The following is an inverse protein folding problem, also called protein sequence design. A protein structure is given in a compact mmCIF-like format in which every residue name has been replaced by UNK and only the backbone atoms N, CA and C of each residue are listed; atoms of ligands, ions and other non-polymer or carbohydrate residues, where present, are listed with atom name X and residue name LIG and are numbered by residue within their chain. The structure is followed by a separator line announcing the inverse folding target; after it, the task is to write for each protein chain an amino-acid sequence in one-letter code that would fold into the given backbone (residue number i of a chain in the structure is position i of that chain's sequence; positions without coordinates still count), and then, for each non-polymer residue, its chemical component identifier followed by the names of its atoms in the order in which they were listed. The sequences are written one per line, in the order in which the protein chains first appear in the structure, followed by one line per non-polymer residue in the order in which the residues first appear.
data_IF_276821993608
#
_entry.id   IF_276821993608
#
_cell.length_a   1.000
_cell.length_b   1.000
_cell.length_c   1.000
_cell.angle_alpha   90.00
_cell.angle_beta   90.00
_cell.angle_gamma   90.00
#
_symmetry.space_group_name_H-M   'P 1'
#
loop_
_entity.id
_entity.type
_entity.pdbx_description
1 polymer ?
#
# COMPACT_ATOMS: atom_id res chain seq x y z
N UNK A 1 2.93 -8.01 31.13
CA UNK A 1 2.82 -8.11 29.49
C UNK A 1 4.21 -7.61 28.87
N UNK A 2 5.03 -8.54 28.15
CA UNK A 2 5.78 -7.96 27.31
C UNK A 2 4.87 -6.81 26.39
N UNK A 3 5.46 -5.82 25.74
CA UNK A 3 4.75 -4.89 25.26
C UNK A 3 5.09 -5.80 23.16
N UNK A 4 4.28 -5.66 22.98
CA UNK A 4 3.87 -6.00 21.50
C UNK A 4 4.69 -4.85 20.19
N UNK A 5 5.39 -5.61 19.79
CA UNK A 5 6.80 -5.28 18.74
C UNK A 5 5.76 -4.42 17.83
N UNK A 6 6.12 -3.15 16.59
CA UNK A 6 5.36 -2.50 16.00
C UNK A 6 6.68 -2.19 14.95
N UNK A 7 6.18 -2.68 13.61
CA UNK A 7 7.30 -2.50 12.50
C UNK A 7 6.13 -2.17 11.54
N UNK A 8 7.20 -0.90 11.07
CA UNK A 8 6.53 -0.11 9.49
C UNK A 8 7.38 -0.60 8.63
N UNK A 9 6.98 -0.32 7.30
CA UNK A 9 7.81 -0.90 5.69
C UNK A 9 6.77 -0.49 5.10
N UNK A 10 7.07 -0.15 3.54
CA UNK A 10 6.65 0.18 2.73
C UNK A 10 7.19 -0.16 1.46
N UNK A 11 6.42 0.23 0.07
CA UNK A 11 7.13 0.01 -1.64
C UNK A 11 7.51 -1.12 -1.88
N UNK A 12 6.84 -2.10 -1.63
CA UNK A 12 6.72 -3.87 -1.52
C UNK A 12 7.03 -4.11 -3.12
N UNK A 13 6.39 -2.97 -3.84
CA UNK A 13 6.33 -3.21 -5.59
C UNK A 13 6.45 -4.78 -6.46
N UNK A 14 5.43 -5.49 -5.74
CA UNK A 14 5.76 -6.90 -6.02
C UNK A 14 6.65 -7.82 -5.61
N UNK A 15 7.53 -7.04 -5.28
CA UNK A 15 8.42 -8.33 -4.38
C UNK A 15 8.01 -8.94 -3.37
N UNK A 16 7.63 -10.08 -3.64
CA UNK A 16 6.84 -11.01 -2.86
C UNK A 16 8.06 -11.53 -1.99
N UNK A 17 9.23 -12.46 -3.02
CA UNK A 17 10.25 -13.19 -1.99
C UNK A 17 10.77 -12.70 -0.60
N UNK A 18 11.09 -11.04 -1.33
CA UNK A 18 11.73 -10.46 -0.65
C UNK A 18 11.25 -10.00 1.18
N UNK A 19 10.19 -9.37 -0.13
CA UNK A 19 8.80 -9.53 1.36
C UNK A 19 8.42 -10.22 2.46
N UNK A 20 8.44 -11.44 1.45
CA UNK A 20 8.32 -12.95 2.73
C UNK A 20 9.71 -13.56 3.59
N UNK A 21 10.31 -12.76 2.93
CA UNK A 21 11.78 -13.33 4.13
C UNK A 21 11.77 -12.01 4.98
N UNK A 22 11.70 -11.37 4.45
CA UNK A 22 11.66 -10.56 6.13
C UNK A 22 10.48 -10.40 6.93
N UNK A 23 9.16 -10.78 6.11
CA UNK A 23 8.27 -10.83 7.54
C UNK A 23 8.90 -12.52 8.18
N UNK A 24 9.16 -13.39 7.62
CA UNK A 24 8.83 -14.91 8.13
C UNK A 24 10.31 -15.26 8.68
N UNK A 25 11.51 -14.68 8.37
CA UNK A 25 13.13 -15.58 8.52
C UNK A 25 13.28 -13.74 9.59
N UNK A 26 13.49 -12.77 8.92
CA UNK A 26 14.41 -11.64 9.51
C UNK A 26 13.41 -10.72 10.87
N UNK A 27 12.53 -10.22 10.93
CA UNK A 27 11.49 -10.32 11.73
C UNK A 27 10.76 -11.48 12.73
N UNK A 28 10.37 -12.06 12.00
CA UNK A 28 9.82 -13.71 12.36
C UNK A 28 8.55 -13.19 12.99
N UNK A 29 7.50 -12.47 12.26
CA UNK A 29 6.57 -11.80 12.23
C UNK A 29 5.81 -12.95 13.29
N UNK A 30 5.27 -12.28 14.76
CA UNK A 30 4.18 -13.03 15.80
C UNK A 30 2.89 -12.50 15.43
N UNK A 31 1.74 -13.12 15.68
CA UNK A 31 0.13 -12.65 15.80
C UNK A 31 0.38 -11.51 16.88
N UNK A 32 0.89 -11.37 17.47
CA UNK A 32 0.96 -10.37 18.22
C UNK A 32 1.45 -8.77 18.07
N UNK A 33 2.50 -9.20 17.33
CA UNK A 33 3.20 -7.71 16.38
C UNK A 33 2.21 -6.95 15.64
N UNK A 34 2.50 -5.75 15.44
CA UNK A 34 1.73 -5.01 14.09
C UNK A 34 2.72 -4.32 13.56
N UNK A 35 2.75 -5.29 12.43
CA UNK A 35 3.15 -4.73 11.16
C UNK A 35 2.20 -3.49 10.12
N UNK A 36 2.63 -2.09 10.20
CA UNK A 36 2.29 -1.22 9.02
C UNK A 36 2.85 -1.67 8.21
N UNK A 37 2.02 -1.35 6.86
CA UNK A 37 2.72 -0.93 5.57
C UNK A 37 1.65 -0.15 4.98
N UNK A 38 2.71 0.73 4.21
CA UNK A 38 2.53 2.23 4.03
C UNK A 38 1.83 2.69 2.25
N UNK A 39 1.68 1.41 1.83
CA UNK A 39 1.22 1.18 0.03
C UNK A 39 2.35 1.19 -0.82
N UNK A 40 2.00 1.30 -1.93
CA UNK A 40 3.06 0.13 -2.74
C UNK A 40 3.02 -0.69 -3.31
N UNK A 41 2.24 -1.45 -3.14
CA UNK A 41 2.21 -3.35 -2.52
C UNK A 41 2.68 -3.66 -4.56
N UNK A 42 1.72 -3.33 -5.24
CA UNK A 42 1.60 -3.33 -7.05
C UNK A 42 2.77 -2.79 -7.49
N UNK A 43 2.72 -2.94 -8.95
CA UNK A 43 3.61 -2.31 -9.95
C UNK A 43 5.63 -2.52 -9.57
N UNK A 44 5.82 -2.12 -11.21
CA UNK A 44 7.40 -2.08 -10.53
C UNK A 44 8.04 -3.86 -10.73
N UNK A 45 7.80 -4.49 -9.68
CA UNK A 45 8.09 -5.73 -9.79
C UNK A 45 7.49 -6.73 -10.09
N UNK A 46 8.00 -8.18 -9.87
CA UNK A 46 7.19 -9.14 -10.74
C UNK A 46 5.91 -10.16 -10.28
N UNK A 47 5.34 -9.87 -9.05
CA UNK A 47 4.65 -10.61 -8.48
C UNK A 47 3.57 -9.71 -7.60
N UNK A 48 2.87 -8.59 -8.16
CA UNK A 48 1.69 -8.05 -7.37
C UNK A 48 0.99 -8.59 -7.03
N UNK A 49 0.19 -9.37 -7.40
CA UNK A 49 -1.15 -10.58 -7.65
C UNK A 49 -0.58 -11.52 -5.78
N UNK A 50 0.77 -12.28 -5.97
CA UNK A 50 1.30 -12.67 -4.81
C UNK A 50 1.36 -12.09 -3.38
N UNK A 51 1.74 -10.58 -3.55
CA UNK A 51 2.23 -9.61 -2.85
C UNK A 51 0.89 -9.41 -2.46
N UNK A 52 -0.73 -9.09 -2.93
CA UNK A 52 -1.58 -9.10 -2.50
C UNK A 52 -2.51 -9.94 -1.69
N UNK A 53 -2.09 -11.32 -2.50
CA UNK A 53 -2.37 -12.84 -1.57
C UNK A 53 -2.18 -12.80 -0.23
N UNK A 54 -0.93 -12.96 -0.35
CA UNK A 54 0.08 -12.78 0.84
C UNK A 54 -0.42 -12.09 2.05
N UNK A 55 -0.77 -10.65 2.02
CA UNK A 55 -0.91 -10.08 2.44
C UNK A 55 -2.35 -9.93 3.28
N UNK A 56 -3.65 -10.10 2.06
CA UNK A 56 -4.68 -11.01 2.91
C UNK A 56 -4.65 -12.02 3.54
N UNK A 57 -3.61 -13.05 3.33
CA UNK A 57 -3.62 -14.06 3.81
C UNK A 57 -3.15 -14.22 5.60
N UNK A 58 -2.35 -13.02 5.66
CA UNK A 58 -1.56 -12.55 6.95
C UNK A 58 -3.16 -11.99 7.42
N UNK A 59 -3.77 -11.49 7.30
CA UNK A 59 -4.79 -10.40 7.85
C UNK A 59 -5.54 -11.69 8.33
N UNK A 60 -6.30 -12.74 7.43
CA UNK A 60 -7.24 -13.59 7.51
C UNK A 60 -6.64 -15.08 8.63
N UNK A 61 -5.55 -14.73 8.56
CA UNK A 61 -4.89 -16.20 9.46
C UNK A 61 -4.52 -15.14 11.20
N UNK A 62 -5.06 -14.08 11.27
CA UNK A 62 -5.24 -13.27 12.75
C UNK A 62 -3.72 -12.72 12.95
N UNK A 63 -3.36 -12.71 11.97
CA UNK A 63 -1.73 -11.35 12.17
C UNK A 63 -2.42 -10.39 11.91
N UNK A 64 -1.71 -8.74 13.12
CA UNK A 64 -2.28 -7.59 13.01
C UNK A 64 -1.19 -6.79 11.79
N UNK A 65 -1.48 -7.39 10.79
CA UNK A 65 -1.30 -6.71 9.06
C UNK A 65 -1.71 -4.93 9.02
N UNK A 66 -1.54 -4.08 9.10
CA UNK A 66 -2.70 -3.14 8.80
C UNK A 66 -1.58 -2.07 7.42
N UNK A 67 -2.50 -2.37 6.53
CA UNK A 67 -2.20 -1.67 4.77
C UNK A 67 -2.75 -0.12 4.80
N UNK A 68 -1.91 0.35 4.57
CA UNK A 68 -1.82 1.65 3.89
C UNK A 68 -2.57 1.90 2.48
N UNK A 69 -3.21 2.37 1.46
CA UNK A 69 -3.28 3.15 -0.47
C UNK A 69 -2.22 3.54 -0.40
N UNK A 70 -0.98 3.06 -1.09
CA UNK A 70 0.00 4.22 -1.54
C UNK A 70 -0.43 4.60 -3.07
N UNK A 71 0.43 5.33 -3.49
CA UNK A 71 0.23 6.14 -5.42
C UNK A 71 -0.26 4.73 -5.78
N UNK A 72 0.21 3.87 -6.28
CA UNK A 72 0.17 3.05 -6.77
C UNK A 72 -1.00 2.13 -7.06
N UNK A 73 -1.59 1.68 -5.42
CA UNK A 73 -2.65 1.22 -5.63
C UNK A 73 -3.56 1.63 -5.92
N UNK A 74 -3.77 3.71 -5.89
CA UNK A 74 -4.74 4.29 -6.81
C UNK A 74 -4.64 4.24 -7.67
N UNK A 75 -3.49 4.46 -8.53
CA UNK A 75 -3.08 4.19 -10.06
C UNK A 75 -4.08 3.11 -10.69
N UNK A 76 -4.18 2.26 -9.70
CA UNK A 76 -4.52 0.97 -10.24
C UNK A 76 -5.67 0.95 -10.19
N UNK A 77 -6.36 1.15 -9.32
CA UNK A 77 -7.94 1.59 -8.86
C UNK A 77 -8.15 2.28 -10.32
N UNK A 78 -7.64 3.46 -10.45
CA UNK A 78 -8.18 4.12 -11.49
C UNK A 78 -8.10 3.85 -12.68
N UNK A 79 -7.00 3.44 -13.31
CA UNK A 79 -7.18 2.42 -14.45
C UNK A 79 -7.81 1.09 -14.73
N UNK A 80 -8.33 0.89 -13.68
CA UNK A 80 -9.12 -0.45 -14.25
C UNK A 80 -10.96 0.24 -14.03
N UNK A 81 -11.20 1.23 -12.93
CA UNK A 81 -12.63 1.76 -13.52
C UNK A 81 -12.33 2.74 -14.60
N UNK A 82 -11.28 3.60 -15.26
CA UNK A 82 -11.26 4.10 -16.74
C UNK A 82 -10.92 2.83 -17.58
N UNK A 83 -11.01 1.55 -18.13
CA UNK A 83 -11.30 1.16 -18.22
C UNK A 83 -9.41 0.57 -19.46
N UNK A 84 -8.72 0.98 -18.71
CA UNK A 84 -7.15 0.99 -19.40
C UNK A 84 -7.04 2.47 -19.63
N UNK A 85 -7.14 3.39 -19.75
CA UNK A 85 -6.57 4.97 -19.81
C UNK A 85 -5.86 5.41 -18.97
N UNK A 86 -5.43 5.01 -17.69
CA UNK A 86 -5.16 5.17 -17.15
C UNK A 86 -3.38 5.20 -17.06
N UNK A 87 -2.55 6.79 -16.21
CA UNK A 87 -1.18 6.44 -16.13
C UNK A 87 -0.37 5.47 -15.39
N UNK A 88 -0.85 4.20 -15.40
CA UNK A 88 -0.40 3.64 -13.91
C UNK A 88 0.69 3.60 -14.47
N UNK A 89 1.14 2.73 -15.94
CA UNK A 89 2.62 2.22 -16.38
C UNK A 89 3.39 3.36 -16.88
N UNK A 90 4.37 3.41 -16.43
CA UNK A 90 5.56 4.11 -17.37
C UNK A 90 5.83 3.66 -18.81
N UNK A 91 6.22 2.16 -18.85
CA UNK A 91 6.39 0.92 -19.57
C UNK A 91 5.94 -0.09 -20.05
N UNK A 92 5.33 -0.75 -21.10
CA UNK A 92 5.08 -1.75 -21.45
C UNK A 92 4.88 -2.77 -20.56
N UNK A 93 6.57 -3.09 -19.98
CA UNK A 93 6.84 -4.28 -19.79
C UNK A 93 6.26 -4.17 -17.85
N UNK A 94 6.16 -2.78 -17.59
CA UNK A 94 5.60 -2.67 -16.35
C UNK A 94 3.87 -3.26 -16.20
N UNK A 95 3.33 -2.96 -17.17
CA UNK A 95 2.13 -3.52 -17.45
C UNK A 95 1.93 -4.51 -18.09
N UNK A 96 2.93 -5.37 -18.66
CA UNK A 96 2.50 -6.43 -18.69
C UNK A 96 2.95 -7.62 -17.80
N UNK A 97 3.58 -7.01 -16.62
CA UNK A 97 4.09 -7.76 -15.91
C UNK A 97 3.18 -7.38 -14.92
N UNK A 98 2.63 -6.68 -14.24
CA UNK A 98 1.54 -6.27 -13.15
C UNK A 98 0.32 -7.35 -13.58
N UNK A 99 0.03 -6.97 -14.93
CA UNK A 99 -1.36 -7.86 -15.31
C UNK A 99 -0.78 -9.48 -15.30
N UNK A 100 0.10 -10.14 -15.43
CA UNK A 100 0.75 -11.69 -15.35
C UNK A 100 0.48 -11.76 -14.56
N UNK A 101 0.90 -11.10 -13.35
CA UNK A 101 1.17 -11.41 -12.05
C UNK A 101 -0.56 -11.52 -11.05
N UNK A 102 -1.57 -11.20 -12.01
CA UNK A 102 -2.75 -11.72 -11.39
C UNK A 102 -3.36 -12.41 -12.85
N UNK A 103 -2.33 -12.83 -13.76
CA UNK A 103 -3.28 -13.86 -14.70
C UNK A 103 -4.16 -13.65 -15.24
N UNK A 104 -3.74 -12.17 -15.70
CA UNK A 104 -5.55 -11.14 -16.90
C UNK A 104 -4.27 -11.15 -18.03
N UNK A 105 -4.90 -10.42 -19.02
CA UNK A 105 -4.58 -9.42 -19.95
C UNK A 105 -5.01 -8.22 -20.30
N UNK A 106 -5.90 -7.83 -19.24
CA UNK A 106 -6.95 -6.24 -18.94
C UNK A 106 -6.38 -5.87 -17.74
N UNK A 107 -6.34 -4.75 -17.32
CA UNK A 107 -6.84 -4.21 -15.88
C UNK A 107 -7.82 -4.59 -15.06
N UNK A 108 -9.39 -4.33 -16.52
CA UNK A 108 -10.86 -4.74 -15.66
C UNK A 108 -10.72 -6.65 -15.82
N UNK A 109 -9.62 -7.12 -16.03
CA UNK A 109 -10.57 -8.27 -15.79
C UNK A 109 -9.42 -9.29 -14.20
N UNK A 110 -8.89 -7.70 -13.73
CA UNK A 110 -7.93 -8.59 -12.42
C UNK A 110 -9.27 -8.50 -11.29
N UNK A 111 -9.19 -9.72 -10.59
CA UNK A 111 -10.16 -10.39 -10.13
C UNK A 111 -11.09 -9.42 -8.52
N UNK A 112 -11.86 -9.33 -8.63
CA UNK A 112 -12.87 -8.19 -7.82
C UNK A 112 -12.36 -8.54 -5.94
N UNK A 113 -12.00 -9.15 -5.66
CA UNK A 113 -11.20 -9.79 -4.09
C UNK A 113 -10.14 -8.53 -4.06
N UNK A 114 -9.21 -8.32 -5.19
CA UNK A 114 -8.27 -7.63 -5.08
C UNK A 114 -8.83 -6.25 -5.15
N UNK A 115 -9.59 -5.90 -6.27
CA UNK A 115 -9.64 -4.64 -6.23
C UNK A 115 -10.69 -3.70 -5.27
N UNK A 116 -11.57 -4.82 -4.36
CA UNK A 116 -12.21 -4.53 -3.15
C UNK A 116 -11.34 -4.09 -2.00
N UNK A 117 -10.28 -5.28 -2.10
CA UNK A 117 -9.57 -4.70 -0.35
C UNK A 117 -8.76 -4.07 -0.83
N UNK A 118 -8.06 -3.43 -2.26
CA UNK A 118 -7.17 -2.32 -2.56
C UNK A 118 -8.52 -0.64 -2.08
N UNK A 119 -9.31 -1.43 -2.50
CA UNK A 119 -10.60 0.21 -2.46
C UNK A 119 -10.92 0.53 -1.02
N UNK A 120 -10.69 -0.74 -0.38
CA UNK A 120 -11.28 -0.69 0.97
C UNK A 120 -10.26 -0.21 2.37
N UNK A 121 -8.65 0.35 1.89
CA UNK A 121 -7.41 0.41 2.03
C UNK A 121 -7.89 2.24 2.80
N UNK A 122 -7.39 2.20 3.88
CA UNK A 122 -7.32 3.52 4.33
C UNK A 122 -5.87 4.55 3.67
N UNK A 123 -6.41 5.82 3.43
CA UNK A 123 -5.52 6.92 3.18
C UNK A 123 -4.29 7.25 4.40
N UNK A 124 -4.58 7.13 5.70
CA UNK A 124 -4.41 7.05 7.44
C UNK A 124 -4.83 6.64 8.22
N UNK A 125 -3.66 6.13 8.82
CA UNK A 125 -4.13 5.52 10.15
C UNK A 125 -3.66 6.19 11.55
N UNK A 126 -3.91 7.05 12.14
CA UNK A 126 -3.80 7.36 13.60
C UNK A 126 -3.70 6.83 14.81
N UNK A 127 -2.35 6.14 15.27
CA UNK A 127 -2.17 5.86 16.42
C UNK A 127 -1.87 6.81 17.52
N UNK A 128 -1.76 6.18 18.72
CA UNK A 128 -1.95 7.36 19.86
C UNK A 128 -0.29 7.94 19.88
N UNK A 129 0.60 7.26 19.20
CA UNK A 129 1.61 8.02 19.21
C UNK A 129 2.62 8.60 17.80
N UNK A 130 1.53 7.98 16.25
CA UNK A 130 2.17 8.17 15.45
C UNK A 130 0.87 8.80 14.59
N UNK A 131 0.85 9.06 13.39
CA UNK A 131 0.30 9.02 12.15
C UNK A 131 0.95 8.55 11.27
N UNK A 132 0.87 7.70 10.59
CA UNK A 132 1.06 6.97 9.87
C UNK A 132 0.26 6.96 8.08
N UNK A 133 0.83 7.76 6.83
CA UNK A 133 0.32 7.99 5.57
C UNK A 133 1.39 7.58 4.49
N UNK A 134 1.30 7.24 3.45
CA UNK A 134 2.32 6.70 2.22
C UNK A 134 3.00 8.20 1.84
N UNK A 135 2.46 9.19 1.46
CA UNK A 135 3.65 10.15 1.18
C UNK A 135 3.61 11.24 2.27
N UNK A 136 3.02 12.04 3.19
CA UNK A 136 2.99 12.97 3.57
C UNK A 136 1.66 14.21 3.36
N UNK A 137 1.77 15.25 4.10
CA UNK A 137 0.87 16.17 4.24
C UNK A 137 1.42 17.34 3.88
N UNK A 138 0.08 18.35 3.11
CA UNK A 138 0.67 19.77 2.92
C UNK A 138 0.53 20.47 4.08
N UNK A 139 1.69 20.75 4.79
CA UNK A 139 1.08 21.57 5.92
C UNK A 139 1.37 23.40 5.94
N UNK A 140 0.85 23.58 4.74
CA UNK A 140 0.72 24.83 4.53
C UNK A 140 -0.72 25.42 4.69
N UNK A 141 -1.70 23.77 4.84
CA UNK A 141 -3.17 24.03 4.93
C UNK A 141 -3.39 23.83 6.42
N UNK A 142 -4.37 24.16 7.34
CA UNK A 142 -5.32 24.17 8.43
C UNK A 142 -4.79 22.25 8.87
N UNK A 143 -4.90 22.01 10.01
CA UNK A 143 -4.72 20.13 10.29
C UNK A 143 -5.95 20.10 9.78
N UNK A 144 -7.39 20.31 9.86
CA UNK A 144 -8.03 19.73 9.66
C UNK A 144 -8.48 19.47 7.57
N UNK A 145 -7.72 20.54 7.29
CA UNK A 145 -7.91 20.49 5.76
C UNK A 145 -6.95 19.90 5.35
N UNK A 146 -5.16 19.79 5.97
CA UNK A 146 -4.31 19.05 5.28
C UNK A 146 -4.06 17.00 5.18
N UNK A 147 -5.03 16.63 6.35
CA UNK A 147 -6.26 15.54 6.29
C UNK A 147 -6.97 15.11 5.40
N UNK A 148 -7.40 16.17 4.63
CA UNK A 148 -8.83 15.76 3.71
C UNK A 148 -7.72 15.83 2.32
N UNK A 149 -6.62 16.51 2.20
CA UNK A 149 -5.95 16.67 1.12
C UNK A 149 -5.72 15.23 0.84
N UNK A 150 -6.18 14.19 0.46
CA UNK A 150 -6.21 13.03 -0.34
C UNK A 150 -4.87 13.08 -1.72
N UNK A 151 -4.58 14.15 -2.70
CA UNK A 151 -3.58 13.98 -3.18
C UNK A 151 -2.04 13.99 -2.50
N UNK A 152 -1.98 14.95 -1.67
CA UNK A 152 -0.70 15.15 -0.85
C UNK A 152 -0.55 13.79 -0.23
N UNK A 153 -1.49 13.18 0.28
CA UNK A 153 -1.26 11.86 1.32
C UNK A 153 -0.55 10.65 0.07
N UNK A 154 -0.85 10.87 -0.98
CA UNK A 154 -0.87 9.98 -2.39
C UNK A 154 0.77 10.17 -3.01
N UNK A 155 0.98 11.59 -2.76
CA UNK A 155 2.12 12.15 -4.54
C UNK A 155 2.64 13.14 -3.78
N UNK A 156 2.62 13.23 -2.62
CA UNK A 156 4.00 15.05 -2.15
C UNK A 156 4.97 13.87 -2.04
N UNK A 157 6.09 15.14 -2.45
CA UNK A 157 7.50 14.40 -2.28
C UNK A 157 8.35 15.66 -1.53
N UNK A 158 7.74 16.39 -1.37
CA UNK A 158 8.77 17.35 -0.41
C UNK A 158 7.45 18.14 -0.05
N UNK A 159 7.87 18.00 1.46
CA UNK A 159 6.77 18.72 2.49
C UNK A 159 7.79 19.93 3.59
N UNK A 160 7.46 20.88 4.02
CA UNK A 160 8.24 21.34 4.70
C UNK A 160 7.41 21.17 5.95
N UNK A 161 7.98 20.49 7.09
CA UNK A 161 7.37 20.06 8.65
C UNK A 161 7.51 21.53 9.22
N UNK A 162 5.93 21.98 9.35
CA UNK A 162 6.02 22.76 10.63
C UNK A 162 5.40 22.16 11.91
N UNK A 163 6.63 21.97 13.02
CA UNK A 163 5.89 21.96 14.30
C UNK A 163 5.09 22.76 15.36
N UNK A 164 4.21 23.24 14.74
CA UNK A 164 3.33 24.15 14.95
C UNK A 164 1.56 24.18 14.86
N UNK A 165 1.72 22.65 13.75
CA UNK A 165 0.49 22.57 13.61
C UNK A 165 0.59 20.80 13.46
#
# INVERSE_FOLDING_TARGET
MPMSRRFAATDLHGCLRTFRHLVEEELRLRPTDHLYLLGDYVNKGPDSGGVLDYLMQLQDTGYQVHCLRGNHEQELLDTIFSHGDGDMWRTKTEQEMTLASFGVARPSEIPSRYVQWLAALPLELALPDFVLVHAGYNFALPPAEMRRDTFSMLYTKQFTYDPSR
#
